data_IF_070776394013
#
_entry.id   IF_070776394013
#
_cell.length_a   1.000
_cell.length_b   1.000
_cell.length_c   1.000
_cell.angle_alpha   90.00
_cell.angle_beta   90.00
_cell.angle_gamma   90.00
#
_symmetry.space_group_name_H-M   'P 1'
#
loop_
_entity.id
_entity.type
_entity.pdbx_description
1 polymer ?
#
# COMPACT_ATOMS: atom_id res chain seq x y z
N UNK A 1 -31.96 39.09 9.38
CA UNK A 1 -31.52 38.54 8.70
C UNK A 1 -31.05 36.96 9.25
N UNK A 2 -32.37 35.62 8.91
CA UNK A 2 -32.24 34.31 9.35
C UNK A 2 -31.23 33.43 8.76
N UNK A 3 -30.34 33.17 9.53
CA UNK A 3 -28.94 32.26 8.84
C UNK A 3 -29.93 30.71 9.37
N UNK A 4 -30.26 30.21 8.19
CA UNK A 4 -30.95 28.70 8.29
C UNK A 4 -29.64 27.88 8.28
N UNK A 5 -29.57 27.28 9.30
CA UNK A 5 -28.99 26.21 9.27
C UNK A 5 -29.14 25.14 9.00
N UNK A 6 -27.64 24.65 8.27
CA UNK A 6 -27.74 23.18 7.15
C UNK A 6 -28.12 22.40 8.77
N UNK A 7 -29.23 21.18 8.49
CA UNK A 7 -28.85 20.02 9.26
C UNK A 7 -27.33 19.49 9.11
N UNK A 8 -26.59 19.14 9.96
CA UNK A 8 -25.61 18.16 10.01
C UNK A 8 -25.90 16.77 9.76
N UNK A 9 -25.23 16.29 8.87
CA UNK A 9 -25.73 15.36 8.03
C UNK A 9 -24.03 14.37 8.46
N UNK A 10 -23.93 13.61 9.72
CA UNK A 10 -22.97 13.10 9.83
C UNK A 10 -23.16 12.27 11.29
N UNK A 11 -24.61 11.69 11.11
CA UNK A 11 -25.19 10.49 12.39
C UNK A 11 -25.00 9.07 11.29
N UNK A 12 -23.79 8.86 11.59
CA UNK A 12 -24.03 6.95 11.01
C UNK A 12 -25.34 6.10 11.52
N UNK A 13 -26.10 6.17 10.50
CA UNK A 13 -27.34 5.28 11.22
C UNK A 13 -26.70 3.91 10.83
N UNK A 14 -25.80 3.01 11.49
CA UNK A 14 -25.36 1.81 11.20
C UNK A 14 -24.27 1.61 12.31
N UNK A 15 -24.81 1.91 13.32
CA UNK A 15 -24.39 1.11 14.91
C UNK A 15 -25.25 0.26 15.92
N UNK A 16 -25.72 -0.39 14.75
CA UNK A 16 -26.39 -1.55 15.57
C UNK A 16 -25.27 -2.53 16.31
N UNK A 17 -25.41 -2.51 17.60
CA UNK A 17 -24.66 -2.94 18.98
C UNK A 17 -24.56 -4.52 18.49
N UNK A 18 -23.59 -5.21 17.99
CA UNK A 18 -23.31 -6.95 18.12
C UNK A 18 -22.96 -7.27 16.66
N UNK A 19 -23.17 -6.64 15.63
CA UNK A 19 -22.46 -6.95 14.47
C UNK A 19 -21.46 -6.52 14.01
N UNK A 20 -20.05 -7.05 14.18
CA UNK A 20 -18.66 -6.26 12.80
C UNK A 20 -19.32 -6.22 11.73
N UNK A 21 -20.04 -5.03 11.24
CA UNK A 21 -20.42 -5.35 9.69
C UNK A 21 -19.17 -3.90 9.17
N UNK A 22 -18.18 -4.20 8.87
CA UNK A 22 -17.69 -3.95 8.01
C UNK A 22 -18.20 -3.19 6.76
N UNK A 23 -18.01 -2.16 6.71
CA UNK A 23 -18.92 -0.93 5.78
C UNK A 23 -17.80 -0.84 4.27
N UNK A 24 -18.14 -0.92 3.08
CA UNK A 24 -16.88 -0.48 2.09
C UNK A 24 -16.46 0.65 2.39
N UNK A 25 -16.63 2.05 2.77
CA UNK A 25 -15.97 2.69 3.02
C UNK A 25 -14.80 2.59 4.52
N UNK A 26 -15.17 2.08 5.20
CA UNK A 26 -14.42 1.63 6.16
C UNK A 26 -13.55 0.60 6.15
N UNK A 27 -13.31 -0.38 5.50
CA UNK A 27 -12.38 -1.27 4.86
C UNK A 27 -11.84 -0.74 3.88
N UNK A 28 -12.16 0.51 2.72
CA UNK A 28 -10.85 1.03 2.20
C UNK A 28 -10.33 2.66 3.52
N UNK A 29 -10.83 2.76 3.94
CA UNK A 29 -10.26 3.88 5.17
C UNK A 29 -9.18 2.89 5.68
N UNK A 30 -9.39 1.74 6.59
CA UNK A 30 -8.63 0.98 7.02
C UNK A 30 -7.33 0.38 6.52
N UNK A 31 -7.46 -0.28 4.73
CA UNK A 31 -6.85 -0.40 4.17
C UNK A 31 -5.73 0.70 3.78
N UNK A 32 -6.44 1.35 3.32
CA UNK A 32 -5.53 2.82 3.27
C UNK A 32 -4.66 3.29 4.26
N UNK A 33 -4.83 3.42 5.34
CA UNK A 33 -4.39 3.20 6.70
C UNK A 33 -3.17 2.71 6.62
N UNK A 34 -3.55 1.20 6.91
CA UNK A 34 -2.42 -0.03 7.69
C UNK A 34 -1.76 -0.34 6.24
N UNK A 35 -2.09 0.14 5.03
CA UNK A 35 -1.02 -0.56 3.99
C UNK A 35 0.50 -0.48 4.04
N UNK A 36 1.33 -1.45 4.26
CA UNK A 36 2.46 -0.84 4.18
C UNK A 36 3.08 -0.15 3.06
N UNK A 37 2.50 -0.62 2.20
CA UNK A 37 2.86 -0.34 0.81
C UNK A 37 2.81 1.29 0.59
N UNK A 38 2.15 2.05 1.37
CA UNK A 38 2.37 3.48 1.14
C UNK A 38 3.01 3.82 2.38
N UNK A 39 3.43 3.39 3.59
CA UNK A 39 4.62 4.08 4.29
C UNK A 39 6.08 3.94 3.54
N UNK A 40 5.81 2.78 2.62
CA UNK A 40 6.88 2.74 1.66
C UNK A 40 7.36 3.84 0.39
N UNK A 41 6.38 3.76 -0.46
CA UNK A 41 5.80 4.84 -1.53
C UNK A 41 5.91 6.25 -0.53
N UNK A 42 6.13 6.96 0.52
CA UNK A 42 5.40 7.87 1.20
C UNK A 42 7.27 8.34 1.42
N UNK A 43 8.21 7.17 2.25
CA UNK A 43 9.56 7.00 2.32
C UNK A 43 10.76 7.07 0.86
N UNK A 44 10.05 7.20 -0.55
CA UNK A 44 10.60 7.26 -1.17
C UNK A 44 9.95 8.88 -2.13
N UNK A 45 9.30 9.09 -1.49
CA UNK A 45 9.08 10.42 -1.95
C UNK A 45 9.69 11.36 -1.03
N UNK A 46 9.86 11.18 0.42
CA UNK A 46 11.08 11.99 1.58
C UNK A 46 12.19 11.39 0.84
N UNK A 47 13.11 10.58 0.53
CA UNK A 47 14.19 10.12 -0.66
C UNK A 47 14.03 11.09 -1.68
N UNK A 48 13.04 11.29 -2.87
CA UNK A 48 13.64 12.14 -3.44
C UNK A 48 13.63 13.53 -3.21
N UNK A 49 13.06 14.06 -2.29
CA UNK A 49 13.08 15.19 -1.88
C UNK A 49 14.38 15.63 -1.03
N UNK A 50 15.11 14.82 -0.09
CA UNK A 50 16.82 14.75 -0.44
C UNK A 50 17.57 15.01 -1.43
N UNK A 51 17.07 14.37 -2.29
CA UNK A 51 18.03 14.30 -3.41
C UNK A 51 18.27 15.86 -4.03
N UNK A 52 16.43 15.94 -4.07
CA UNK A 52 16.52 17.55 -4.89
C UNK A 52 16.90 18.52 -4.05
N UNK A 53 17.16 18.55 -2.34
CA UNK A 53 17.71 19.22 -1.38
C UNK A 53 19.46 19.22 -1.83
N UNK A 54 19.93 17.93 -1.88
CA UNK A 54 21.36 17.88 -2.14
C UNK A 54 21.97 18.76 -3.69
N UNK A 55 20.77 18.12 -4.36
CA UNK A 55 20.88 18.81 -5.99
C UNK A 55 20.96 20.48 -6.09
N UNK A 56 20.15 20.99 -5.04
CA UNK A 56 20.31 22.29 -4.72
C UNK A 56 21.52 23.14 -4.02
N UNK A 57 22.41 21.88 -3.33
CA UNK A 57 23.34 22.63 -2.58
C UNK A 57 24.64 22.33 -3.61
N UNK A 58 25.88 23.25 -3.06
CA UNK A 58 26.96 23.54 -3.76
C UNK A 58 27.84 22.25 -3.30
N UNK A 59 28.21 21.45 -4.05
CA UNK A 59 29.46 20.64 -3.86
C UNK A 59 30.27 21.01 -2.64
N UNK A 60 30.33 20.28 -1.33
CA UNK A 60 31.28 20.69 -0.30
C UNK A 60 33.08 20.60 -1.03
N UNK A 61 33.66 21.78 -0.59
CA UNK A 61 34.98 21.81 -1.32
C UNK A 61 36.23 20.34 -0.77
N UNK A 62 36.28 19.85 -1.11
CA UNK A 62 37.46 18.74 -0.60
C UNK A 62 38.80 19.70 -0.47
N UNK A 63 39.31 19.08 1.15
CA UNK A 63 40.27 19.04 1.23
C UNK A 63 41.48 17.92 1.74
N UNK A 64 42.41 17.76 0.93
CA UNK A 64 43.25 16.60 1.15
C UNK A 64 44.49 17.27 1.61
N UNK A 65 45.24 16.89 2.87
CA UNK A 65 46.60 16.88 3.52
C UNK A 65 47.20 15.21 3.24
N UNK A 66 48.02 15.84 2.76
CA UNK A 66 49.12 14.20 2.83
C UNK A 66 50.58 14.24 3.40
N UNK A 67 50.53 13.89 4.46
CA UNK A 67 51.83 14.12 5.13
C UNK A 67 52.65 12.96 5.01
N UNK A 68 53.80 13.42 4.09
CA UNK A 68 55.05 11.88 3.76
C UNK A 68 56.38 12.30 4.52
N UNK A 69 57.27 11.36 4.20
CA UNK A 69 58.54 11.62 4.19
C UNK A 69 59.22 10.74 3.28
N UNK A 70 60.39 11.61 2.66
CA UNK A 70 61.21 11.46 1.09
C UNK A 70 62.48 11.38 1.72
N UNK A 71 63.08 9.32 1.27
CA UNK A 71 64.12 8.85 1.35
C UNK A 71 64.90 9.39 0.57
N UNK A 72 66.15 9.62 0.25
CA UNK A 72 66.82 10.26 -1.20
C UNK A 72 67.82 9.12 -0.91
N UNK A 73 68.02 8.19 -2.28
CA UNK A 73 68.80 7.03 -2.37
C UNK A 73 70.38 7.27 -1.82
N UNK A 74 70.90 8.67 -2.30
CA UNK A 74 72.51 8.59 -2.62
C UNK A 74 72.45 9.74 -1.30
N UNK A 75 71.67 9.97 -0.45
CA UNK A 75 71.88 10.69 0.92
C UNK A 75 71.21 10.65 2.11
N UNK A 76 71.40 9.80 2.93
CA UNK A 76 70.47 9.32 3.88
C UNK A 76 69.38 10.01 4.57
N UNK A 77 69.18 10.87 3.95
CA UNK A 77 68.87 12.20 4.57
C UNK A 77 66.86 11.93 4.28
N UNK A 78 66.39 12.16 5.38
CA UNK A 78 64.89 12.14 5.06
C UNK A 78 64.27 13.53 5.18
N UNK A 79 63.82 14.17 4.26
CA UNK A 79 63.10 15.43 4.37
C UNK A 79 61.60 14.65 4.72
N UNK A 80 61.13 15.77 5.29
CA UNK A 80 59.25 15.60 5.88
C UNK A 80 58.94 16.70 4.35
N UNK A 81 57.79 16.03 3.61
CA UNK A 81 56.83 16.65 2.58
C UNK A 81 55.69 16.72 2.72
N UNK A 82 54.84 17.07 2.66
CA UNK A 82 53.80 17.43 2.99
C UNK A 82 52.78 18.27 1.93
N UNK A 83 51.78 17.32 1.60
CA UNK A 83 50.93 17.97 0.50
C UNK A 83 49.75 18.38 1.03
N UNK A 84 49.46 19.67 0.48
CA UNK A 84 47.91 20.42 0.51
C UNK A 84 47.06 20.01 -0.68
N UNK A 85 46.00 19.86 -0.61
CA UNK A 85 45.30 20.31 -1.68
C UNK A 85 44.12 20.62 -1.63
N UNK A 86 43.31 21.95 -2.27
CA UNK A 86 41.99 22.31 -2.05
C UNK A 86 41.69 22.08 -3.40
N UNK A 87 40.40 21.18 -3.67
CA UNK A 87 40.00 21.02 -4.81
C UNK A 87 38.15 21.75 -4.97
N UNK A 88 37.60 22.61 -5.40
CA UNK A 88 36.33 22.91 -5.46
C UNK A 88 36.09 22.71 -6.95
N UNK A 89 34.84 21.77 -6.71
CA UNK A 89 34.35 21.32 -8.41
C UNK A 89 32.98 22.36 -8.87
N UNK A 90 33.33 23.48 -9.80
CA UNK A 90 32.41 24.13 -10.37
C UNK A 90 31.46 23.60 -11.72
N UNK A 91 29.85 23.72 -11.72
CA UNK A 91 29.39 22.94 -12.39
C UNK A 91 28.76 24.21 -13.38
N UNK A 92 28.90 23.98 -14.34
CA UNK A 92 28.08 25.09 -15.77
C UNK A 92 26.74 25.70 -15.25
N UNK A 93 26.08 26.70 -15.06
CA UNK A 93 24.85 27.08 -14.63
C UNK A 93 23.79 26.12 -15.30
N UNK A 94 23.84 26.16 -16.64
CA UNK A 94 23.04 25.48 -17.16
C UNK A 94 22.59 23.78 -16.93
N UNK A 95 24.03 23.19 -16.76
CA UNK A 95 23.97 21.85 -15.81
C UNK A 95 22.74 21.26 -14.57
N UNK A 96 23.88 22.60 -13.81
CA UNK A 96 22.76 22.89 -12.76
C UNK A 96 21.15 22.76 -12.87
N UNK A 97 20.81 23.75 -13.47
CA UNK A 97 19.79 24.17 -13.71
C UNK A 97 18.88 22.79 -14.15
N UNK A 98 19.60 21.99 -15.07
CA UNK A 98 18.49 20.76 -15.80
C UNK A 98 18.60 19.76 -14.97
N UNK A 99 19.40 19.59 -14.11
CA UNK A 99 19.56 18.57 -12.54
C UNK A 99 18.37 18.90 -11.81
N UNK A 100 18.47 20.15 -11.34
CA UNK A 100 17.51 20.58 -10.72
C UNK A 100 15.96 20.35 -11.08
N UNK A 101 15.78 20.64 -12.39
CA UNK A 101 14.57 19.89 -12.87
C UNK A 101 14.00 18.88 -12.86
N UNK A 102 15.08 17.74 -13.27
CA UNK A 102 15.02 16.31 -13.53
C UNK A 102 14.47 16.06 -12.12
N UNK A 103 15.56 16.78 -10.87
CA UNK A 103 15.00 16.23 -9.13
C UNK A 103 13.77 16.57 -9.02
N UNK A 104 12.86 17.81 -9.57
CA UNK A 104 11.66 18.34 -9.49
C UNK A 104 10.58 17.40 -9.89
N UNK A 105 11.46 17.18 -11.12
CA UNK A 105 10.33 15.81 -12.10
C UNK A 105 9.81 14.28 -11.15
N UNK A 106 11.24 14.07 -10.62
CA UNK A 106 11.37 12.91 -10.09
C UNK A 106 10.22 13.09 -8.89
N UNK A 107 10.40 14.11 -7.99
CA UNK A 107 9.98 14.11 -6.90
C UNK A 107 7.94 14.40 -7.23
N UNK A 108 7.39 14.91 -7.83
CA UNK A 108 6.20 14.92 -8.60
C UNK A 108 5.89 13.74 -8.96
N UNK A 109 6.55 12.91 -10.32
CA UNK A 109 6.27 11.32 -10.61
C UNK A 109 6.37 10.18 -9.08
N UNK A 110 7.28 10.63 -8.67
CA UNK A 110 6.85 9.57 -6.99
C UNK A 110 5.75 9.73 -6.19
N UNK A 111 5.10 11.18 -6.09
CA UNK A 111 3.67 11.62 -5.71
C UNK A 111 2.86 11.12 -6.18
N UNK A 112 2.75 11.22 -7.88
CA UNK A 112 2.01 10.61 -8.68
C UNK A 112 1.75 9.15 -8.30
N UNK A 113 2.93 8.31 -8.36
CA UNK A 113 2.78 6.94 -8.19
C UNK A 113 2.08 6.72 -7.14
N UNK A 114 2.17 7.17 -5.72
CA UNK A 114 1.60 7.50 -4.20
C UNK A 114 -0.10 7.13 -4.72
N UNK A 115 -0.69 8.60 -5.61
CA UNK A 115 -1.87 9.22 -5.62
C UNK A 115 -2.66 7.68 -6.50
N UNK A 116 -1.71 7.15 -7.58
CA UNK A 116 -2.21 5.80 -8.19
C UNK A 116 -1.98 4.91 -7.67
N UNK A 117 -0.92 4.14 -6.49
CA UNK A 117 -1.56 3.77 -5.78
C UNK A 117 -2.45 3.57 -4.69
N UNK A 118 -3.08 4.58 -4.04
CA UNK A 118 -4.26 4.61 -3.46
C UNK A 118 -5.06 4.22 -3.92
N UNK A 119 -5.49 4.76 -5.39
CA UNK A 119 -6.99 3.95 -6.54
C UNK A 119 -7.04 2.90 -6.55
N UNK A 120 -5.49 2.47 -7.24
CA UNK A 120 -5.72 1.26 -7.33
C UNK A 120 -6.13 0.03 -5.89
N UNK A 121 -5.75 0.89 -4.49
CA UNK A 121 -6.07 -0.41 -3.55
C UNK A 121 -7.42 -0.20 -3.29
N UNK A 122 -8.36 1.32 -3.46
CA UNK A 122 -9.71 1.26 -3.07
C UNK A 122 -10.13 0.57 -4.35
N UNK A 123 -9.84 0.32 -5.50
CA UNK A 123 -10.19 -0.57 -6.73
C UNK A 123 -10.20 -2.38 -6.03
N UNK A 124 -8.92 -2.56 -5.34
CA UNK A 124 -9.02 -3.58 -5.14
C UNK A 124 -9.85 -4.26 -3.57
N UNK A 125 -10.11 -3.69 -3.08
CA UNK A 125 -10.72 -3.84 -1.66
C UNK A 125 -12.33 -3.63 -2.03
N UNK A 126 -12.36 -2.82 -2.78
CA UNK A 126 -13.84 -2.57 -3.60
C UNK A 126 -14.41 -4.00 -3.85
N UNK A 127 -13.67 -4.39 -4.92
CA UNK A 127 -13.76 -5.64 -5.69
C UNK A 127 -13.83 -6.97 -4.38
N UNK A 128 -12.76 -6.91 -4.01
CA UNK A 128 -13.02 -7.98 -2.63
C UNK A 128 -14.10 -7.94 -1.63
N UNK A 129 -14.36 -6.67 -1.76
CA UNK A 129 -15.81 -6.55 -0.98
C UNK A 129 -17.23 -7.17 -1.67
N UNK A 130 -17.22 -6.76 -2.65
CA UNK A 130 -18.28 -6.93 -3.45
C UNK A 130 -17.91 -8.77 -3.46
N UNK A 131 -17.12 -9.54 -4.14
CA UNK A 131 -16.99 -10.83 -3.99
C UNK A 131 -16.95 -11.46 -2.51
N UNK A 132 -16.55 -10.90 -2.24
CA UNK A 132 -17.27 -11.42 -0.29
C UNK A 132 -18.94 -11.61 0.12
N UNK A 133 -19.62 -10.28 -0.84
CA UNK A 133 -20.93 -10.30 -0.39
C UNK A 133 -22.08 -11.20 -1.19
N UNK A 134 -20.94 -11.45 -2.67
CA UNK A 134 -21.72 -12.58 -3.62
C UNK A 134 -21.61 -13.98 -3.04
N UNK A 135 -20.51 -14.42 -2.60
CA UNK A 135 -19.40 -15.74 -2.06
C UNK A 135 -20.50 -15.82 -0.49
N UNK A 136 -21.50 -14.78 0.29
CA UNK A 136 -22.11 -14.90 1.03
C UNK A 136 -23.16 -15.54 1.20
N UNK A 137 -24.28 -14.98 -0.17
CA UNK A 137 -25.38 -14.73 -0.71
C UNK A 137 -25.74 -16.39 -1.16
N UNK A 138 -23.80 -16.80 -2.20
CA UNK A 138 -24.43 -18.20 -2.62
C UNK A 138 -23.81 -19.20 -1.35
N UNK A 139 -23.48 -19.31 -0.38
CA UNK A 139 -23.43 -19.69 1.13
C UNK A 139 -24.84 -19.52 1.41
N UNK A 140 -25.54 -19.01 1.74
CA UNK A 140 -26.83 -19.06 2.24
C UNK A 140 -27.82 -19.71 0.94
N UNK A 141 -27.96 -19.76 0.01
CA UNK A 141 -28.70 -20.33 -0.96
C UNK A 141 -27.99 -22.03 -0.97
N UNK A 142 -27.01 -22.49 -0.27
CA UNK A 142 -26.57 -23.66 -0.46
C UNK A 142 -27.32 -24.22 1.14
N UNK A 143 -27.31 -23.43 2.07
CA UNK A 143 -27.62 -24.25 3.34
C UNK A 143 -29.07 -24.10 2.68
N UNK A 144 -29.77 -23.48 2.35
CA UNK A 144 -31.91 -23.39 1.98
C UNK A 144 -31.42 -24.59 1.02
N UNK A 145 -30.76 -24.87 -0.18
CA UNK A 145 -31.02 -25.91 -0.85
C UNK A 145 -30.16 -27.50 0.07
N UNK A 146 -29.64 -27.63 0.84
CA UNK A 146 -29.38 -28.84 1.62
C UNK A 146 -30.43 -28.98 3.01
N UNK A 147 -30.91 -27.72 3.19
CA UNK A 147 -32.32 -27.96 4.16
C UNK A 147 -33.39 -28.50 3.76
N UNK A 148 -33.76 -27.96 2.32
CA UNK A 148 -34.75 -28.60 1.53
C UNK A 148 -34.32 -30.20 0.74
N UNK A 149 -33.12 -30.21 0.59
CA UNK A 149 -32.72 -31.94 0.23
C UNK A 149 -33.19 -32.81 1.59
N UNK A 150 -32.36 -32.57 2.45
CA UNK A 150 -33.22 -32.68 4.12
C UNK A 150 -34.44 -33.19 4.20
N UNK A 151 -35.39 -32.44 4.01
CA UNK A 151 -36.81 -32.95 3.66
C UNK A 151 -37.10 -32.89 2.82
N UNK A 152 -37.02 -33.14 1.94
CA UNK A 152 -36.81 -34.40 1.17
C UNK A 152 -36.83 -36.10 0.89
N UNK A 153 -35.37 -36.35 1.90
CA UNK A 153 -34.82 -37.22 2.02
C UNK A 153 -35.78 -37.87 3.53
N UNK A 154 -36.51 -36.79 4.64
CA UNK A 154 -37.17 -37.02 5.74
C UNK A 154 -38.90 -37.29 5.16
N UNK A 155 -38.91 -36.80 4.43
CA UNK A 155 -40.16 -37.37 3.91
C UNK A 155 -40.42 -38.41 2.44
N UNK A 156 -39.20 -38.88 1.96
CA UNK A 156 -39.30 -40.24 1.45
C UNK A 156 -39.10 -41.16 2.38
N UNK A 157 -38.69 -40.98 3.58
CA UNK A 157 -38.37 -42.44 4.66
C UNK A 157 -39.53 -42.34 5.18
N UNK A 158 -40.28 -41.53 5.64
CA UNK A 158 -41.49 -41.26 6.25
C UNK A 158 -42.78 -41.71 5.12
N UNK A 159 -42.99 -42.04 4.11
CA UNK A 159 -43.54 -42.96 3.40
C UNK A 159 -42.91 -43.98 2.88
N UNK A 160 -42.09 -44.69 3.06
CA UNK A 160 -41.44 -45.80 3.06
C UNK A 160 -42.48 -46.71 4.65
N UNK A 161 -41.41 -45.91 5.77
CA UNK A 161 -42.06 -46.32 6.98
C UNK A 161 -43.66 -46.67 7.07
N UNK A 162 -44.48 -45.39 6.45
CA UNK A 162 -46.01 -45.60 6.14
C UNK A 162 -46.23 -46.98 5.19
N UNK A 163 -45.44 -47.53 4.39
CA UNK A 163 -45.91 -48.41 3.59
C UNK A 163 -46.20 -48.07 2.33
N UNK A 164 -46.08 -46.65 2.28
CA UNK A 164 -46.44 -46.31 0.86
C UNK A 164 -45.66 -46.03 -0.47
N UNK A 165 -44.43 -46.56 -0.44
CA UNK A 165 -43.54 -46.32 -0.76
C UNK A 165 -42.61 -47.80 -0.86
N UNK A 166 -41.78 -48.26 -2.07
CA UNK A 166 -40.98 -49.15 -1.74
C UNK A 166 -39.48 -48.87 -1.43
N UNK A 167 -38.93 -49.60 -0.99
CA UNK A 167 -38.14 -49.12 0.26
C UNK A 167 -36.55 -48.11 -0.71
N UNK A 168 -36.53 -48.45 -2.17
CA UNK A 168 -35.65 -47.52 -3.13
C UNK A 168 -35.96 -46.61 -3.24
N UNK A 169 -37.31 -46.02 -3.05
CA UNK A 169 -37.43 -44.79 -2.82
C UNK A 169 -36.16 -43.75 -2.36
N UNK A 170 -36.47 -43.96 -0.85
CA UNK A 170 -35.50 -43.74 0.03
C UNK A 170 -33.73 -43.62 0.05
N UNK A 171 -33.37 -44.38 -0.52
CA UNK A 171 -32.40 -45.01 -0.63
C UNK A 171 -31.89 -44.01 -2.36
N UNK A 172 -32.92 -43.64 -3.51
CA UNK A 172 -32.76 -42.63 -4.29
C UNK A 172 -32.44 -41.13 -4.16
N UNK A 173 -33.33 -40.76 -2.44
CA UNK A 173 -33.35 -39.49 -2.36
C UNK A 173 -32.29 -39.37 -1.15
N UNK A 174 -31.37 -39.97 -1.08
CA UNK A 174 -30.06 -40.04 -0.42
C UNK A 174 -29.30 -39.43 -1.10
#
# INVERSE_FOLDING_TARGET
GSTVALPDKGQDANDVPGTNVVTLDAAIRLALTNNPDIRVLSADIAGARGELTTVKTWQNPEVSVAPGFKTFRDTSDTQFHGDFGLEQTFEWPGKRALRRAVAEKNVATRQLALAGFHSQLAIQVRRAYFTLMADREVVAFREQRLTLAKSFVDAAKKKVEGGYAPEFEATKAE
#
